data_IF_998090966045
#
_entry.id   IF_998090966045
#
_cell.length_a   1.000
_cell.length_b   1.000
_cell.length_c   1.000
_cell.angle_alpha   90.00
_cell.angle_beta   90.00
_cell.angle_gamma   90.00
#
_symmetry.space_group_name_H-M   'P 1'
#
loop_
_entity.id
_entity.type
_entity.pdbx_description
1 polymer ?
#
# COMPACT_ATOMS: atom_id res chain seq x y z
N UNK A 1 5.23 4.96 41.49
CA UNK A 1 4.70 4.13 40.66
C UNK A 1 3.36 4.53 40.30
N UNK A 2 2.65 5.02 40.53
CA UNK A 2 1.24 5.31 39.48
C UNK A 2 1.12 5.96 38.44
N UNK A 3 1.87 6.46 38.05
CA UNK A 3 2.08 7.38 36.85
C UNK A 3 2.74 6.87 35.52
N UNK A 4 3.52 6.00 35.36
CA UNK A 4 3.84 4.85 34.73
C UNK A 4 2.36 4.22 33.84
N UNK A 5 1.95 3.52 34.63
CA UNK A 5 0.65 2.40 34.09
C UNK A 5 -0.38 3.54 33.87
N UNK A 6 -0.25 3.74 34.34
CA UNK A 6 -2.01 5.35 33.40
C UNK A 6 -1.32 5.76 32.31
N UNK A 7 0.34 5.53 31.88
CA UNK A 7 0.43 6.59 30.45
C UNK A 7 0.41 5.22 29.64
N UNK A 8 1.05 3.60 30.19
CA UNK A 8 0.79 2.38 29.35
C UNK A 8 -0.25 1.96 29.18
N UNK A 9 -1.46 2.55 30.56
CA UNK A 9 -3.30 1.83 29.75
C UNK A 9 -3.38 2.76 28.79
N UNK A 10 -3.02 4.36 28.58
CA UNK A 10 -3.63 5.39 27.71
C UNK A 10 -3.04 4.98 26.42
N UNK A 11 -1.85 4.43 26.12
CA UNK A 11 -0.73 3.89 24.80
C UNK A 11 -1.69 2.60 24.33
N UNK A 12 -2.43 2.26 25.30
CA UNK A 12 -2.95 1.00 24.71
C UNK A 12 -4.49 1.11 24.00
N UNK A 13 -5.10 2.01 25.07
CA UNK A 13 -6.23 2.82 24.43
C UNK A 13 -5.95 3.13 23.26
N UNK A 14 -5.31 4.00 22.38
CA UNK A 14 -5.11 4.94 21.29
C UNK A 14 -4.49 4.02 20.02
N UNK A 15 -3.61 2.83 20.92
CA UNK A 15 -3.51 1.67 20.04
C UNK A 15 -4.80 0.90 19.41
N UNK A 16 -5.58 0.82 19.90
CA UNK A 16 -7.11 0.10 19.76
C UNK A 16 -7.67 0.71 19.09
N UNK A 17 -7.80 1.73 19.49
CA UNK A 17 -8.70 2.60 19.11
C UNK A 17 -8.73 3.16 17.30
N UNK A 18 -7.44 3.21 17.20
CA UNK A 18 -6.27 3.38 16.13
C UNK A 18 -6.76 1.65 14.86
N UNK A 19 -6.56 1.30 16.02
CA UNK A 19 -6.89 -0.49 14.71
C UNK A 19 -8.42 -0.31 14.29
N UNK A 20 -9.10 0.17 15.52
CA UNK A 20 -10.52 -0.05 15.22
C UNK A 20 -10.95 1.10 13.96
N UNK A 21 -10.27 1.90 13.94
CA UNK A 21 -10.89 2.81 13.23
C UNK A 21 -10.26 2.28 11.55
N UNK A 22 -8.91 2.14 11.78
CA UNK A 22 -8.62 1.78 10.84
C UNK A 22 -9.04 0.26 10.16
N UNK A 23 -9.73 -0.57 10.76
CA UNK A 23 -11.05 -2.02 10.42
C UNK A 23 -11.98 -1.68 9.71
N UNK A 24 -12.46 -0.14 10.59
CA UNK A 24 -13.92 0.26 9.73
C UNK A 24 -13.66 0.91 8.62
N UNK A 25 -12.63 1.83 8.06
CA UNK A 25 -12.25 2.95 7.26
C UNK A 25 -11.24 2.20 6.02
N UNK A 26 -10.69 0.92 6.58
CA UNK A 26 -9.47 0.83 5.11
C UNK A 26 -9.41 0.79 3.92
N UNK A 27 -10.76 0.53 3.68
CA UNK A 27 -11.36 0.70 2.38
C UNK A 27 -11.20 1.44 1.84
N UNK A 28 -11.44 2.87 2.27
CA UNK A 28 -11.69 4.50 1.82
C UNK A 28 -10.23 4.89 2.24
N UNK A 29 -9.62 4.32 2.96
CA UNK A 29 -8.31 4.66 3.17
C UNK A 29 -6.89 4.46 2.47
N UNK A 30 -6.93 3.48 2.10
CA UNK A 30 -6.90 2.17 0.83
C UNK A 30 -7.03 3.05 -0.32
N UNK A 31 -8.53 3.20 -0.86
CA UNK A 31 -9.14 3.76 -2.41
C UNK A 31 -8.18 5.30 -2.15
N UNK A 32 -8.43 5.72 -1.33
CA UNK A 32 -7.44 7.15 -1.27
C UNK A 32 -5.99 7.49 -1.48
N UNK A 33 -5.37 6.41 -0.94
CA UNK A 33 -3.64 6.12 -1.40
C UNK A 33 -3.45 5.83 -2.58
N UNK A 34 -4.01 4.55 -2.90
CA UNK A 34 -4.10 4.53 -4.59
C UNK A 34 -4.78 5.51 -5.51
N UNK A 35 -5.65 5.73 -5.56
CA UNK A 35 -5.78 6.55 -6.57
C UNK A 35 -5.86 7.81 -5.87
N UNK A 36 -5.65 8.81 -5.28
CA UNK A 36 -5.38 9.85 -4.73
C UNK A 36 -3.98 10.19 -4.65
N UNK A 37 -3.34 9.84 -3.81
CA UNK A 37 -1.82 9.88 -3.53
C UNK A 37 -0.43 9.25 -4.21
N UNK A 38 -0.88 8.35 -4.82
CA UNK A 38 -0.03 7.64 -5.50
C UNK A 38 -0.18 8.31 -6.86
N UNK A 39 -1.16 8.97 -7.46
CA UNK A 39 -1.55 9.28 -9.14
C UNK A 39 -0.78 10.59 -8.68
N UNK A 40 -1.38 11.49 -7.56
CA UNK A 40 -1.28 13.18 -7.33
C UNK A 40 0.77 13.15 -7.26
N UNK A 41 1.18 11.98 -6.69
CA UNK A 41 2.32 11.79 -6.35
C UNK A 41 3.16 11.96 -7.81
N UNK A 42 2.76 11.17 -8.86
CA UNK A 42 3.00 10.60 -10.05
C UNK A 42 2.64 11.86 -11.05
N UNK A 43 1.46 12.56 -11.16
CA UNK A 43 1.19 14.08 -11.48
C UNK A 43 2.05 14.97 -11.43
N UNK A 44 1.94 15.32 -10.24
CA UNK A 44 2.75 16.57 -9.64
C UNK A 44 4.61 16.14 -9.78
N UNK A 45 4.71 14.98 -10.31
CA UNK A 45 5.90 15.06 -10.85
C UNK A 45 6.37 15.45 -12.19
N UNK A 46 5.27 14.88 -12.81
CA UNK A 46 5.64 15.92 -14.32
C UNK A 46 5.08 17.13 -14.37
N UNK A 47 4.46 17.83 -13.68
CA UNK A 47 4.71 19.24 -13.79
C UNK A 47 5.37 20.40 -12.86
N UNK A 48 5.72 19.95 -11.42
CA UNK A 48 6.57 20.11 -10.28
C UNK A 48 7.64 19.67 -9.66
N UNK A 49 8.15 18.37 -10.05
CA UNK A 49 9.22 17.99 -9.73
C UNK A 49 10.69 17.76 -10.38
N UNK A 50 10.06 17.88 -12.09
CA UNK A 50 10.51 17.74 -12.90
C UNK A 50 11.29 19.41 -12.98
N UNK A 51 11.35 20.22 -12.63
CA UNK A 51 12.24 21.34 -12.36
C UNK A 51 12.89 21.62 -11.26
N UNK A 52 11.95 21.42 -9.73
CA UNK A 52 12.53 21.74 -8.59
C UNK A 52 13.40 20.70 -7.75
N UNK A 53 13.24 19.45 -8.68
CA UNK A 53 13.66 18.46 -7.54
C UNK A 53 14.12 17.31 -8.61
N UNK A 54 14.32 17.38 -9.83
CA UNK A 54 14.67 16.24 -10.86
C UNK A 54 16.19 15.65 -10.44
N UNK A 55 17.17 16.64 -10.21
CA UNK A 55 18.67 16.59 -9.90
C UNK A 55 18.25 15.55 -8.65
N UNK A 56 17.62 16.38 -7.64
CA UNK A 56 17.21 14.84 -6.45
C UNK A 56 16.90 13.78 -7.21
N UNK A 57 15.85 13.72 -7.49
CA UNK A 57 15.12 12.29 -8.03
C UNK A 57 16.28 10.73 -8.86
N UNK A 58 16.71 12.01 -9.72
CA UNK A 58 18.11 11.08 -10.40
C UNK A 58 19.00 10.63 -9.25
N UNK A 59 19.67 11.58 -8.52
CA UNK A 59 20.80 10.94 -7.01
C UNK A 59 20.07 10.06 -6.63
N UNK A 60 19.03 10.38 -6.49
CA UNK A 60 17.96 8.76 -5.03
C UNK A 60 18.20 7.82 -6.54
N UNK A 61 17.69 7.89 -7.47
CA UNK A 61 17.45 6.72 -8.44
C UNK A 61 18.69 5.69 -8.74
N UNK A 62 19.90 6.82 -8.54
CA UNK A 62 21.39 6.47 -8.94
C UNK A 62 21.77 5.59 -7.85
N UNK A 63 21.29 6.02 -6.60
CA UNK A 63 21.91 5.54 -5.48
C UNK A 63 20.86 3.89 -4.87
N UNK A 64 19.67 4.09 -5.81
CA UNK A 64 18.73 3.00 -5.34
C UNK A 64 17.99 2.80 -6.64
N UNK A 65 18.45 2.20 -7.99
CA UNK A 65 17.89 1.83 -9.50
C UNK A 65 16.65 1.26 -8.87
N UNK A 66 15.57 1.01 -9.82
CA UNK A 66 14.54 0.07 -10.09
C UNK A 66 15.01 -0.76 -10.54
N UNK A 67 14.93 -2.44 -9.83
CA UNK A 67 15.32 -3.97 -9.76
C UNK A 67 14.09 -5.00 -10.02
N UNK A 68 14.34 -5.01 -11.29
CA UNK A 68 12.71 -5.73 -11.62
C UNK A 68 12.59 -7.47 -10.89
N UNK A 69 13.81 -7.69 -11.46
CA UNK A 69 13.91 -9.12 -10.59
C UNK A 69 13.75 -8.93 -9.07
N UNK A 70 14.45 -7.94 -8.41
CA UNK A 70 14.26 -7.96 -6.89
C UNK A 70 12.89 -7.87 -6.18
N UNK A 71 11.71 -6.21 -6.76
CA UNK A 71 10.99 -6.24 -6.63
C UNK A 71 9.42 -7.29 -7.04
N UNK A 72 9.97 -8.05 -8.26
CA UNK A 72 9.15 -9.40 -8.61
C UNK A 72 9.06 -10.32 -7.18
N UNK A 73 10.35 -10.58 -7.19
CA UNK A 73 10.44 -11.88 -5.86
C UNK A 73 9.72 -11.39 -4.81
N UNK A 74 10.03 -10.40 -4.22
CA UNK A 74 9.62 -9.61 -3.13
C UNK A 74 8.43 -9.85 -3.15
N UNK A 75 7.28 -8.74 -3.95
CA UNK A 75 5.65 -8.57 -4.30
C UNK A 75 5.13 -10.14 -4.37
N UNK A 76 5.57 -10.98 -5.53
CA UNK A 76 5.67 -12.24 -5.56
C UNK A 76 5.34 -13.42 -3.71
N UNK A 77 6.07 -12.68 -2.81
CA UNK A 77 6.07 -13.33 -1.85
C UNK A 77 4.89 -12.89 -0.59
N UNK A 78 5.03 -11.30 -0.83
CA UNK A 78 3.78 -10.82 -0.33
C UNK A 78 2.52 -11.03 -1.19
N UNK A 79 2.08 -11.52 -2.03
CA UNK A 79 1.26 -12.19 -2.35
C UNK A 79 1.17 -13.65 -2.36
N UNK A 80 1.52 -14.23 -2.12
CA UNK A 80 1.73 -15.85 -1.73
C UNK A 80 1.08 -15.87 -0.26
N UNK A 81 1.54 -14.88 0.82
CA UNK A 81 1.12 -14.74 1.76
C UNK A 81 -0.57 -14.30 2.29
N UNK A 82 -1.13 -13.79 0.81
CA UNK A 82 -2.51 -13.44 0.90
C UNK A 82 -3.41 -14.06 -0.30
N UNK A 83 -2.63 -15.23 -0.86
CA UNK A 83 -3.46 -16.23 -1.09
C UNK A 83 -3.83 -16.18 -2.89
N UNK A 84 -3.31 -14.96 -2.85
CA UNK A 84 -2.68 -14.47 -4.68
C UNK A 84 -2.19 -15.42 -5.50
N UNK A 85 -2.37 -15.74 -6.29
CA UNK A 85 -1.27 -16.70 -7.44
C UNK A 85 -1.95 -16.09 -8.95
N UNK A 86 -0.94 -16.41 -9.55
CA UNK A 86 -0.42 -15.60 -11.07
C UNK A 86 -2.20 -15.87 -11.63
N UNK A 87 -2.86 -16.56 -11.43
CA UNK A 87 -4.05 -16.84 -12.10
C UNK A 87 -5.18 -15.95 -11.35
N UNK A 88 -5.01 -15.56 -10.49
CA UNK A 88 -6.05 -14.80 -9.66
C UNK A 88 -6.06 -13.25 -10.41
N UNK A 89 -7.45 -12.85 -10.94
CA UNK A 89 -7.84 -11.59 -11.49
C UNK A 89 -6.71 -10.24 -10.95
N UNK A 90 -6.85 -9.72 -9.44
CA UNK A 90 -6.10 -9.00 -9.40
C UNK A 90 -4.40 -9.60 -9.25
N UNK A 91 -3.73 -10.28 -9.42
CA UNK A 91 -2.87 -10.64 -9.60
C UNK A 91 -1.62 -9.31 -10.09
N UNK A 92 -2.37 -9.42 -11.47
CA UNK A 92 -1.80 -8.47 -12.28
C UNK A 92 -1.59 -6.79 -11.81
N UNK A 93 -2.37 -6.52 -11.43
CA UNK A 93 -2.92 -4.81 -10.40
C UNK A 93 -2.42 -5.05 -9.46
N UNK A 94 -1.85 -6.11 -9.15
CA UNK A 94 -1.20 -5.95 -7.75
C UNK A 94 0.68 -6.17 -7.89
N UNK A 95 0.77 -6.34 -9.55
CA UNK A 95 2.00 -6.59 -10.20
C UNK A 95 2.28 -4.72 -10.72
N UNK A 96 1.51 -4.66 -11.01
CA UNK A 96 1.75 -2.99 -11.77
C UNK A 96 1.75 -1.90 -10.57
N UNK A 97 1.14 -1.80 -9.80
CA UNK A 97 0.93 -0.86 -8.54
C UNK A 97 2.74 -1.14 -7.69
N UNK A 98 3.41 -2.26 -7.79
CA UNK A 98 4.94 -1.86 -7.57
C UNK A 98 5.70 -1.17 -8.03
N UNK A 99 5.72 -1.00 -8.92
CA UNK A 99 6.69 0.35 -9.94
C UNK A 99 6.28 1.81 -9.54
N UNK A 100 5.03 2.31 -9.05
CA UNK A 100 4.39 3.04 -8.84
C UNK A 100 4.58 3.69 -7.37
N UNK A 101 4.47 2.59 -6.39
CA UNK A 101 4.45 2.67 -5.06
C UNK A 101 6.83 2.92 -4.75
N UNK A 102 7.14 2.55 -5.90
CA UNK A 102 8.78 2.90 -5.53
C UNK A 102 8.53 4.28 -6.39
N UNK A 103 8.19 4.79 -7.30
CA UNK A 103 8.13 5.55 -7.70
C UNK A 103 7.88 6.74 -6.94
N UNK A 104 6.84 6.69 -6.35
CA UNK A 104 5.98 7.48 -5.50
C UNK A 104 6.88 7.40 -3.82
N UNK A 105 7.79 7.12 -3.55
CA UNK A 105 8.54 6.28 -2.60
C UNK A 105 9.64 7.08 -2.93
N UNK A 106 10.27 7.53 -3.90
CA UNK A 106 11.91 8.12 -4.60
C UNK A 106 11.25 9.80 -4.05
N UNK A 107 10.23 10.19 -4.98
CA UNK A 107 9.79 11.61 -4.88
C UNK A 107 9.07 11.72 -3.61
N UNK A 108 8.63 11.20 -2.53
CA UNK A 108 8.66 11.26 -1.27
C UNK A 108 9.96 11.62 -0.24
N UNK A 109 11.09 10.83 -0.99
CA UNK A 109 12.26 11.00 -0.03
C UNK A 109 12.92 12.21 -0.63
N UNK A 110 12.96 12.66 -1.41
CA UNK A 110 13.09 14.03 -2.29
C UNK A 110 12.89 15.06 -1.68
N UNK A 111 11.78 15.22 -0.32
CA UNK A 111 10.93 15.80 0.44
C UNK A 111 11.85 15.91 1.43
N UNK A 112 12.84 14.99 1.95
CA UNK A 112 13.64 14.25 3.60
C UNK A 112 14.63 14.80 3.80
N UNK A 113 15.39 15.48 4.65
CA UNK A 113 16.46 15.44 5.07
C UNK A 113 17.47 14.15 4.42
N UNK A 114 18.70 14.48 3.84
CA UNK A 114 19.55 13.30 3.55
C UNK A 114 18.88 12.15 4.49
N UNK A 115 19.11 11.04 4.15
CA UNK A 115 19.13 9.52 4.06
C UNK A 115 19.87 8.62 3.50
N UNK A 116 20.34 7.72 4.57
CA UNK A 116 21.35 6.42 4.24
C UNK A 116 20.41 5.70 2.95
N UNK A 117 21.59 4.91 2.08
CA UNK A 117 20.53 4.09 1.06
C UNK A 117 19.91 2.91 1.61
N UNK A 118 20.05 2.48 2.96
CA UNK A 118 19.57 1.79 3.80
C UNK A 118 18.16 2.46 4.33
N UNK A 119 18.35 3.64 4.47
CA UNK A 119 17.02 3.64 5.23
C UNK A 119 15.59 3.92 4.36
N UNK A 120 16.39 4.28 2.79
CA UNK A 120 15.85 4.32 1.30
C UNK A 120 15.09 3.65 1.06
N UNK A 121 16.09 2.39 0.79
CA UNK A 121 15.51 0.73 0.48
C UNK A 121 14.51 0.04 1.52
N UNK A 122 14.45 0.49 2.74
CA UNK A 122 13.57 0.24 4.09
C UNK A 122 12.28 0.75 3.69
N UNK A 123 12.18 2.25 3.07
CA UNK A 123 11.09 3.12 2.93
C UNK A 123 10.23 2.63 1.29
N UNK A 124 10.71 1.92 1.02
CA UNK A 124 11.05 1.51 -0.63
C UNK A 124 9.66 0.23 -0.25
N UNK A 125 10.28 -0.44 0.03
CA UNK A 125 9.90 -2.07 0.69
C UNK A 125 8.61 -2.14 1.27
N UNK A 126 8.90 -0.79 2.22
CA UNK A 126 7.51 -0.83 3.37
C UNK A 126 6.50 0.00 2.56
N UNK A 127 6.62 0.76 1.67
CA UNK A 127 5.72 1.63 0.29
C UNK A 127 5.12 0.59 -0.53
N UNK A 128 5.81 -0.32 -1.06
CA UNK A 128 5.51 -1.36 -1.80
C UNK A 128 4.67 -2.39 -1.03
N UNK A 129 5.25 -2.59 -0.24
CA UNK A 129 3.99 -3.84 0.73
C UNK A 129 2.90 -2.99 1.36
N UNK A 130 2.70 -1.67 1.54
CA UNK A 130 1.93 -1.05 1.41
C UNK A 130 0.45 -0.79 0.36
N UNK A 131 1.34 -1.03 -0.58
CA UNK A 131 0.38 -0.49 -1.71
C UNK A 131 0.00 -1.75 -2.47
N UNK A 132 0.79 -3.02 -2.28
CA UNK A 132 -0.30 -4.18 -2.75
C UNK A 132 -1.13 -4.29 -1.34
N UNK A 133 -1.40 -3.88 -0.36
CA UNK A 133 -2.43 -4.56 0.69
C UNK A 133 -3.43 -3.48 0.24
N UNK A 134 -3.03 -2.24 -0.23
CA UNK A 134 -4.15 -1.52 -0.29
C UNK A 134 -5.23 -1.70 -1.76
N UNK A 135 -4.10 -2.40 -2.82
CA UNK A 135 -4.44 -2.93 -4.28
C UNK A 135 -5.42 -4.29 -3.69
N UNK A 136 -4.87 -5.15 -2.80
CA UNK A 136 -6.08 -6.09 -2.46
C UNK A 136 -7.39 -6.06 -1.79
N UNK A 137 -7.09 -4.56 -0.98
CA UNK A 137 -8.50 -4.33 -0.25
C UNK A 137 -9.49 -3.67 -1.48
N UNK A 138 -8.93 -2.82 -1.93
CA UNK A 138 -10.04 -2.25 -3.15
C UNK A 138 -10.47 -3.44 -4.29
N UNK A 139 -9.55 -4.04 -4.75
CA UNK A 139 -10.01 -5.34 -5.29
C UNK A 139 -11.31 -6.21 -4.66
N UNK A 140 -11.14 -6.35 -3.29
CA UNK A 140 -12.40 -7.01 -2.48
C UNK A 140 -13.40 -5.99 -2.58
N UNK A 141 -13.62 -4.46 -2.94
CA UNK A 141 -14.77 -3.92 -3.29
C UNK A 141 -16.24 -4.63 -3.03
N UNK A 142 -16.19 -6.04 -4.41
CA UNK A 142 -17.79 -6.23 -4.11
C UNK A 142 -18.02 -6.99 -2.70
N UNK A 143 -17.06 -7.65 -2.64
CA UNK A 143 -17.01 -8.21 -1.24
C UNK A 143 -17.28 -7.46 0.31
N UNK A 144 -16.64 -6.35 -0.03
CA UNK A 144 -16.74 -5.00 1.26
C UNK A 144 -18.22 -4.35 1.14
N UNK A 145 -18.45 -4.20 -0.28
CA UNK A 145 -20.19 -3.80 -0.14
C UNK A 145 -20.85 -4.18 0.42
N UNK A 146 -20.97 -5.53 0.03
CA UNK A 146 -21.58 -6.83 0.38
C UNK A 146 -21.93 -7.21 1.98
N UNK A 147 -20.48 -7.38 2.39
CA UNK A 147 -20.22 -7.50 3.84
C UNK A 147 -20.90 -6.02 4.72
N UNK A 148 -20.65 -4.82 4.55
CA UNK A 148 -21.21 -4.07 4.73
C UNK A 148 -22.72 -3.42 5.30
N UNK A 149 -23.73 -4.46 3.78
CA UNK A 149 -24.95 -4.05 4.16
C UNK A 149 -25.34 -5.28 4.24
N UNK A 150 -25.04 -6.64 4.64
CA UNK A 150 -25.60 -7.50 4.94
C UNK A 150 -26.12 -8.41 3.80
N UNK A 151 -25.31 -8.03 2.64
CA UNK A 151 -25.85 -8.73 1.73
C UNK A 151 -24.87 -9.73 1.32
N UNK A 152 -25.56 -10.93 0.03
CA UNK A 152 -24.23 -12.19 -0.37
C UNK A 152 -23.88 -11.94 -1.72
N UNK A 153 -22.67 -12.02 -1.79
CA UNK A 153 -22.45 -11.66 -3.00
C UNK A 153 -22.32 -12.93 -4.00
N UNK A 154 -23.12 -12.83 -5.17
CA UNK A 154 -23.25 -14.10 -5.70
C UNK A 154 -22.70 -14.15 -7.34
N UNK A 155 -22.58 -14.96 -8.13
CA UNK A 155 -22.08 -14.75 -9.90
C UNK A 155 -23.35 -15.10 -10.54
N UNK A 156 -22.94 -15.39 -11.91
CA UNK A 156 -24.13 -14.73 -12.78
C UNK A 156 -25.16 -15.62 -12.78
N UNK A 157 -24.97 -16.79 -12.31
CA UNK A 157 -25.73 -18.08 -12.00
C UNK A 157 -26.52 -17.90 -10.52
N UNK A 158 -25.98 -17.33 -10.01
CA UNK A 158 -26.87 -16.78 -8.73
C UNK A 158 -25.82 -17.90 -7.60
N UNK A 159 -24.44 -18.31 -7.83
CA UNK A 159 -23.97 -19.30 -6.98
C UNK A 159 -23.30 -18.26 -5.72
N UNK A 160 -23.41 -18.10 -4.43
CA UNK A 160 -22.52 -17.50 -3.87
C UNK A 160 -20.83 -17.81 -3.85
N UNK A 161 -20.03 -16.25 -4.58
CA UNK A 161 -18.89 -16.32 -4.06
C UNK A 161 -18.25 -16.42 -3.37
N UNK A 162 -17.56 -18.19 -3.03
CA UNK A 162 -17.17 -18.51 -1.71
C UNK A 162 -17.87 -19.74 -0.82
N UNK A 163 -17.88 -20.82 -1.52
CA UNK A 163 -18.15 -21.92 -0.11
C UNK A 163 -15.91 -21.76 0.11
N UNK A 164 -16.36 -21.82 0.86
CA UNK A 164 -14.44 -21.89 1.63
C UNK A 164 -14.32 -23.37 1.21
N UNK A 165 -12.97 -23.81 0.82
CA UNK A 165 -12.61 -24.78 0.82
C UNK A 165 -11.37 -24.50 1.54
#
# INVERSE_FOLDING_TARGET
MKKSDNKKEKRIKKIEYSRLYYEKNKYDICKKRVNQYLENSIRNVENFWKNRYSKKIEEIEKKVPYNYEKWDKFSSIILYRYSIRKNNECYDECKSIVYEAYRYSIHRMTLRKPKTIKHINFYIRKMVKLFIVCTLIIFNEKRQICKTHGLKLVDENGEEYNKEK
#
